data_IF_391805950201
#
_entry.id   IF_391805950201
#
_cell.length_a   1.000
_cell.length_b   1.000
_cell.length_c   1.000
_cell.angle_alpha   90.00
_cell.angle_beta   90.00
_cell.angle_gamma   90.00
#
_symmetry.space_group_name_H-M   'P 1'
#
loop_
_entity.id
_entity.type
_entity.pdbx_description
1 polymer ?
#
# COMPACT_ATOMS: atom_id res chain seq x y z
N UNK A 1 -15.83 1.74 0.94
CA UNK A 1 -15.70 3.18 0.02
C UNK A 1 -13.98 2.86 0.14
N UNK A 2 -13.25 3.77 -0.71
CA UNK A 2 -12.41 4.09 -1.71
C UNK A 2 -11.67 5.13 -1.10
N UNK A 3 -10.70 5.49 -0.63
CA UNK A 3 -9.69 6.44 0.22
C UNK A 3 -9.14 8.06 -0.85
N UNK A 4 -9.59 7.51 -2.03
CA UNK A 4 -9.32 8.78 -3.01
C UNK A 4 -10.66 10.03 -3.29
N UNK A 5 -10.82 10.84 -2.42
CA UNK A 5 -11.70 12.07 -2.38
C UNK A 5 -11.18 13.40 -1.67
N UNK A 6 -10.75 14.16 -1.94
CA UNK A 6 -10.84 15.30 -2.04
C UNK A 6 -11.07 16.12 -0.22
N UNK A 7 -9.51 15.83 -0.19
CA UNK A 7 -9.82 17.15 1.50
C UNK A 7 -10.34 16.32 2.65
N UNK A 8 -10.37 15.21 2.75
CA UNK A 8 -10.99 14.10 3.85
C UNK A 8 -10.49 12.89 4.11
N UNK A 9 -9.56 12.86 5.33
CA UNK A 9 -8.23 11.70 5.52
C UNK A 9 -9.76 10.19 5.88
N UNK A 10 -10.29 10.27 5.08
CA UNK A 10 -11.47 8.80 5.80
C UNK A 10 -10.27 8.04 5.62
N UNK A 11 -10.09 6.87 6.86
CA UNK A 11 -9.59 5.69 7.49
C UNK A 11 -10.35 4.84 6.87
N UNK A 12 -9.73 3.92 5.91
CA UNK A 12 -10.00 2.60 4.94
C UNK A 12 -9.69 1.56 6.36
N UNK A 13 -11.09 0.77 6.43
CA UNK A 13 -11.27 -0.11 7.46
C UNK A 13 -12.14 -1.13 6.81
N UNK A 14 -11.20 -2.86 7.28
CA UNK A 14 -12.39 -4.13 6.93
C UNK A 14 -13.75 -3.97 7.78
N UNK A 15 -14.58 -4.65 6.84
CA UNK A 15 -15.92 -4.41 6.77
C UNK A 15 -16.45 -4.84 8.33
N UNK A 16 -15.53 -5.84 9.19
CA UNK A 16 -16.14 -6.43 10.35
C UNK A 16 -15.27 -6.49 11.10
N UNK A 17 -15.10 -6.12 12.72
CA UNK A 17 -13.65 -7.07 13.07
C UNK A 17 -13.84 -8.28 13.11
N UNK A 18 -12.41 -8.46 13.76
CA UNK A 18 -11.57 -9.81 13.31
C UNK A 18 -11.75 -10.78 12.28
N UNK A 19 -12.10 -9.61 10.99
CA UNK A 19 -11.43 -10.05 9.67
C UNK A 19 -10.06 -10.61 10.18
N UNK A 20 -9.74 -12.20 9.26
CA UNK A 20 -8.39 -12.56 9.28
C UNK A 20 -7.28 -11.50 8.59
N UNK A 21 -8.03 -11.40 7.28
CA UNK A 21 -7.46 -10.71 6.00
C UNK A 21 -8.34 -9.80 5.63
N UNK A 22 -7.78 -8.25 5.19
CA UNK A 22 -8.78 -7.96 4.34
C UNK A 22 -8.25 -6.58 3.42
N UNK A 23 -8.81 -6.54 2.43
CA UNK A 23 -7.69 -5.54 1.62
C UNK A 23 -8.48 -4.92 0.58
N UNK A 24 -8.22 -3.76 0.10
CA UNK A 24 -8.29 -2.49 -0.56
C UNK A 24 -7.81 -2.18 -1.68
N UNK A 25 -8.36 -1.88 -3.22
CA UNK A 25 -7.85 -1.98 -4.26
C UNK A 25 -7.65 -0.31 -4.82
N UNK A 26 -6.67 0.13 -5.03
CA UNK A 26 -6.63 1.55 -6.06
C UNK A 26 -6.02 1.25 -7.50
N UNK A 27 -6.88 2.06 -8.46
CA UNK A 27 -6.85 2.36 -9.36
C UNK A 27 -6.15 3.41 -9.79
N UNK A 28 -4.86 3.57 -10.25
CA UNK A 28 -4.23 5.09 -10.21
C UNK A 28 -4.51 5.53 -11.66
N UNK A 29 -4.32 6.47 -11.94
CA UNK A 29 -4.80 7.47 -12.89
C UNK A 29 -4.23 7.34 -14.21
N UNK A 30 -3.02 6.54 -14.31
CA UNK A 30 -2.28 6.25 -15.53
C UNK A 30 -1.15 5.16 -15.03
N UNK A 31 -0.95 4.01 -16.01
CA UNK A 31 -0.27 3.22 -15.59
C UNK A 31 1.16 3.18 -15.78
N UNK A 32 1.98 3.57 -14.59
CA UNK A 32 3.45 4.04 -14.26
C UNK A 32 4.53 2.91 -13.04
N UNK A 33 5.55 3.61 -13.60
CA UNK A 33 6.79 2.63 -12.36
C UNK A 33 6.66 3.54 -11.17
N UNK A 34 6.37 2.52 -9.44
CA UNK A 34 6.21 2.86 -8.11
C UNK A 34 7.69 2.83 -7.81
N UNK A 35 8.15 3.84 -7.65
CA UNK A 35 9.22 4.20 -7.12
C UNK A 35 9.54 4.15 -5.34
N UNK A 36 8.53 4.46 -5.00
CA UNK A 36 8.21 4.26 -3.35
C UNK A 36 6.75 4.47 -3.06
N UNK A 37 6.51 3.89 -2.04
CA UNK A 37 5.31 4.03 -0.93
C UNK A 37 5.20 4.20 0.37
N UNK A 38 4.46 5.38 0.86
CA UNK A 38 3.72 5.58 1.82
C UNK A 38 2.95 5.05 2.51
N UNK A 39 2.72 4.45 3.95
CA UNK A 39 1.69 3.78 4.78
C UNK A 39 1.52 4.42 5.48
N UNK A 40 0.22 4.98 5.79
CA UNK A 40 -0.38 5.32 6.92
C UNK A 40 -1.04 3.85 7.63
N UNK A 41 -1.02 3.32 8.72
CA UNK A 41 -1.37 2.69 9.76
C UNK A 41 -3.07 2.71 9.93
N UNK A 42 -3.80 1.70 10.30
CA UNK A 42 -4.66 2.03 11.03
C UNK A 42 -5.06 0.87 11.57
N UNK A 43 -4.38 -0.04 12.92
CA UNK A 43 -4.36 -0.74 13.22
C UNK A 43 -3.84 -2.50 12.63
N UNK A 44 -3.54 -2.35 11.93
CA UNK A 44 -3.27 -3.50 11.04
C UNK A 44 -1.86 -4.24 11.74
N UNK A 45 -1.30 -4.90 12.04
CA UNK A 45 -0.36 -6.17 12.46
C UNK A 45 0.88 -5.83 10.95
N UNK A 46 0.18 -6.64 10.02
CA UNK A 46 0.66 -6.28 8.65
C UNK A 46 0.02 -6.25 7.67
N UNK A 47 1.30 -5.30 6.82
CA UNK A 47 0.46 -4.91 5.56
C UNK A 47 1.69 -5.42 4.54
N UNK A 48 0.37 -5.84 3.29
CA UNK A 48 1.64 -6.43 2.17
C UNK A 48 0.96 -5.49 0.75
N UNK A 49 1.64 -4.80 -0.23
CA UNK A 49 1.20 -4.30 -1.44
C UNK A 49 1.72 -5.36 -2.50
N UNK A 50 0.44 -5.25 -2.79
CA UNK A 50 0.25 -5.98 -4.58
C UNK A 50 0.34 -5.04 -5.32
N UNK A 51 0.32 -5.46 -6.80
CA UNK A 51 0.27 -4.69 -7.83
C UNK A 51 -0.20 -5.55 -9.16
N UNK A 52 -0.81 -4.76 -9.88
CA UNK A 52 -1.98 -5.63 -11.04
C UNK A 52 -2.00 -4.75 -12.35
N UNK A 53 -2.23 -4.74 -13.48
CA UNK A 53 -2.76 -4.30 -14.61
C UNK A 53 -4.23 -4.39 -14.50
N UNK A 54 -5.20 -3.26 -14.70
CA UNK A 54 -6.26 -2.91 -15.42
C UNK A 54 -6.92 -4.50 -16.32
N UNK A 55 -8.01 -4.94 -15.98
CA UNK A 55 -8.13 -6.31 -16.66
C UNK A 55 -7.36 -7.73 -16.73
N UNK A 56 -6.50 -7.53 -16.03
CA UNK A 56 -5.69 -8.92 -14.90
C UNK A 56 -6.78 -9.56 -14.01
N UNK A 57 -6.63 -10.52 -13.84
CA UNK A 57 -7.45 -11.86 -12.94
C UNK A 57 -6.35 -11.42 -11.42
N UNK A 58 -7.19 -11.73 -10.40
CA UNK A 58 -6.64 -12.24 -9.12
C UNK A 58 -5.66 -12.54 -9.00
N UNK A 59 -5.15 -13.96 -9.56
CA UNK A 59 -4.35 -14.57 -9.36
C UNK A 59 -2.64 -13.87 -10.58
N UNK A 60 -2.98 -12.42 -11.34
CA UNK A 60 -2.08 -12.36 -11.80
C UNK A 60 -1.52 -10.63 -11.16
N UNK A 61 -1.67 -10.64 -9.88
CA UNK A 61 -1.17 -9.49 -8.78
C UNK A 61 0.19 -9.96 -8.71
N UNK A 62 1.21 -9.28 -8.90
CA UNK A 62 2.78 -9.61 -8.08
C UNK A 62 2.91 -8.86 -6.61
N UNK A 63 3.93 -9.49 -6.16
CA UNK A 63 3.74 -8.41 -4.63
C UNK A 63 5.15 -7.64 -5.09
N UNK A 64 4.79 -6.43 -5.05
CA UNK A 64 5.80 -5.08 -4.51
C UNK A 64 6.25 -5.11 -3.27
N UNK A 65 5.37 -5.12 -1.83
CA UNK A 65 5.84 -5.00 -1.16
C UNK A 65 5.33 -6.37 0.15
N UNK A 66 6.57 -6.67 0.27
CA UNK A 66 6.46 -8.38 0.98
C UNK A 66 5.56 -7.89 2.81
N UNK A 67 4.94 -8.94 3.03
CA UNK A 67 4.09 -8.82 4.24
C UNK A 67 4.84 -7.98 5.31
N UNK A 68 4.81 -6.60 5.86
CA UNK A 68 5.64 -5.75 6.56
C UNK A 68 5.11 -5.61 8.15
N UNK A 69 5.63 -6.02 9.02
CA UNK A 69 5.00 -5.54 10.38
C UNK A 69 4.86 -3.95 10.91
N UNK A 70 3.76 -3.63 10.97
CA UNK A 70 3.02 -2.15 11.55
C UNK A 70 3.05 -2.26 13.21
N UNK A 71 2.77 -3.50 13.84
CA UNK A 71 2.59 -3.52 15.40
C UNK A 71 3.16 -4.94 15.36
N UNK A 72 3.81 -4.94 17.02
CA UNK A 72 3.84 -5.75 17.27
C UNK A 72 2.71 -6.57 18.44
N UNK A 73 2.89 -8.03 18.36
CA UNK A 73 1.38 -8.40 18.93
C UNK A 73 1.06 -7.99 20.14
N UNK A 74 2.23 -7.16 21.19
CA UNK A 74 2.12 -6.65 22.17
C UNK A 74 1.31 -5.50 22.05
N UNK A 75 1.38 -4.13 21.27
CA UNK A 75 1.00 -3.41 20.40
C UNK A 75 -0.85 -3.86 19.79
N UNK A 76 -0.38 -4.80 19.39
CA UNK A 76 -1.86 -5.17 18.78
C UNK A 76 -3.02 -5.25 20.01
N UNK A 77 -2.94 -6.27 20.84
CA UNK A 77 -3.71 -6.46 21.84
C UNK A 77 -3.82 -5.54 23.30
N UNK A 78 -2.83 -4.39 23.10
CA UNK A 78 -3.08 -3.45 23.51
C UNK A 78 -3.57 -2.38 22.83
N UNK A 79 -3.88 -2.41 21.79
CA UNK A 79 -4.35 -1.11 21.05
C UNK A 79 -3.55 0.35 21.36
N UNK A 80 -2.48 -0.08 21.19
CA UNK A 80 -0.92 1.39 21.37
C UNK A 80 -0.27 1.03 19.49
N UNK A 81 0.20 2.42 19.67
CA UNK A 81 0.36 3.01 18.16
C UNK A 81 -0.29 2.68 16.71
N UNK A 82 -1.68 2.64 16.80
CA UNK A 82 -2.17 2.31 15.81
C UNK A 82 -2.05 2.66 14.18
N UNK A 83 -1.52 3.89 14.68
CA UNK A 83 -1.33 5.52 13.22
C UNK A 83 0.05 5.02 13.03
N UNK A 84 1.16 4.25 13.22
CA UNK A 84 2.49 4.32 12.89
C UNK A 84 2.58 4.59 11.12
N UNK A 85 2.91 5.44 10.57
CA UNK A 85 3.67 5.75 9.63
C UNK A 85 4.68 5.00 8.64
N UNK A 86 5.28 3.92 7.95
CA UNK A 86 6.28 3.59 7.50
C UNK A 86 6.25 3.93 6.09
N UNK A 87 7.58 4.09 5.69
CA UNK A 87 8.14 4.79 4.21
C UNK A 87 9.08 3.87 3.51
N UNK A 88 8.82 2.96 2.65
CA UNK A 88 9.46 1.68 1.84
C UNK A 88 10.01 2.91 0.17
N UNK A 89 11.34 2.53 0.64
CA UNK A 89 11.78 3.58 -0.59
C UNK A 89 12.42 2.39 -1.87
N UNK A 90 13.12 2.89 -3.03
CA UNK A 90 12.92 1.78 -4.01
C UNK A 90 13.84 0.35 -3.49
N UNK A 91 14.69 0.45 -2.55
CA UNK A 91 15.65 -0.54 -1.93
C UNK A 91 14.70 -2.03 -1.26
N UNK A 92 13.63 -1.14 -0.80
CA UNK A 92 12.68 -1.96 0.16
C UNK A 92 11.62 -2.52 -0.82
N UNK A 93 11.70 -2.39 -2.30
CA UNK A 93 10.36 -3.05 -2.78
C UNK A 93 10.82 -3.96 -3.85
N UNK A 94 10.14 -5.27 -4.10
CA UNK A 94 10.77 -6.24 -4.90
C UNK A 94 10.77 -5.77 -6.14
N UNK A 95 12.68 -6.17 -7.04
CA UNK A 95 13.08 -5.26 -7.88
C UNK A 95 12.13 -6.04 -9.16
N UNK A 96 11.88 -7.00 -9.19
CA UNK A 96 11.33 -7.85 -10.35
C UNK A 96 10.18 -6.77 -10.63
N UNK A 97 8.93 -6.89 -9.70
CA UNK A 97 7.93 -6.09 -10.01
C UNK A 97 8.27 -4.50 -10.11
N UNK A 98 9.27 -3.78 -9.54
CA UNK A 98 9.41 -2.53 -9.89
C UNK A 98 10.04 -2.39 -11.27
N UNK A 99 10.37 -3.12 -11.85
CA UNK A 99 11.08 -2.81 -13.19
C UNK A 99 9.69 -2.74 -13.96
N UNK A 100 8.46 -2.62 -13.80
CA UNK A 100 7.35 -2.80 -14.44
C UNK A 100 6.56 -1.31 -14.19
N UNK A 101 5.36 -1.34 -15.22
CA UNK A 101 4.87 -0.36 -15.18
C UNK A 101 3.44 -0.87 -14.71
N UNK A 102 2.21 -0.73 -13.76
CA UNK A 102 1.30 -1.00 -13.44
C UNK A 102 0.28 0.34 -12.93
N UNK A 103 -0.97 -0.03 -12.92
CA UNK A 103 -2.26 0.65 -12.48
C UNK A 103 -3.02 0.64 -11.41
N UNK A 104 -2.49 -0.91 -11.19
CA UNK A 104 -3.79 -1.24 -9.69
C UNK A 104 -3.08 -1.41 -8.49
N UNK A 105 -3.12 -1.15 -7.84
CA UNK A 105 -2.52 -1.42 -6.32
C UNK A 105 -3.49 -1.61 -5.47
N UNK A 106 -3.23 -3.10 -4.69
CA UNK A 106 -3.72 -3.65 -3.79
C UNK A 106 -3.04 -3.81 -2.29
N UNK A 107 -3.81 -3.23 -1.46
CA UNK A 107 -2.94 -3.24 -0.20
C UNK A 107 -3.77 -4.45 0.58
N UNK A 108 -3.37 -5.29 1.18
CA UNK A 108 -3.72 -6.49 1.79
C UNK A 108 -3.16 -6.32 3.20
N UNK A 109 -4.32 -6.00 3.87
CA UNK A 109 -4.01 -5.57 5.45
C UNK A 109 -3.95 -7.07 6.62
N UNK A 110 -3.55 -7.36 7.17
CA UNK A 110 -3.53 -8.61 8.52
C UNK A 110 -3.95 -8.26 10.01
N UNK A 111 -4.14 -8.75 10.29
CA UNK A 111 -4.55 -8.39 12.09
C UNK A 111 -4.96 -9.96 13.15
N UNK A 112 -3.51 -10.51 13.11
CA UNK A 112 -4.11 -12.12 13.87
C UNK A 112 -4.23 -12.10 15.18
N UNK A 113 -3.72 -10.96 16.13
CA UNK A 113 -3.26 -10.63 17.55
C UNK A 113 -4.29 -9.69 18.41
N UNK A 114 -5.38 -9.52 17.81
CA UNK A 114 -6.79 -8.63 18.06
C UNK A 114 -7.94 -8.83 16.90
N UNK A 115 -8.54 -10.25 17.51
CA UNK A 115 -9.80 -10.25 16.64
C UNK A 115 -11.12 -9.21 16.92
N UNK A 116 -11.09 -8.22 17.85
CA UNK A 116 -11.80 -7.46 18.34
C UNK A 116 -12.06 -5.66 17.25
N UNK A 117 -10.74 -5.66 17.00
CA UNK A 117 -10.31 -4.20 16.82
C UNK A 117 -11.07 -4.51 14.87
N UNK A 118 -11.58 -3.46 14.49
CA UNK A 118 -11.42 -2.80 13.33
C UNK A 118 -11.02 -2.42 12.59
N UNK A 119 -9.81 -2.57 11.44
CA UNK A 119 -8.54 -2.46 11.34
C UNK A 119 -8.00 -1.71 10.00
N UNK A 120 -7.22 -1.39 9.47
CA UNK A 120 -6.67 -1.33 7.96
C UNK A 120 -5.96 0.02 8.21
N UNK A 121 -6.28 0.80 6.64
CA UNK A 121 -5.26 1.94 6.37
C UNK A 121 -5.61 3.29 7.11
N UNK A 122 -5.11 3.94 7.05
CA UNK A 122 -5.25 5.52 6.90
C UNK A 122 -4.98 6.38 5.73
N UNK A 123 -3.89 6.23 5.03
CA UNK A 123 -3.51 6.35 3.85
C UNK A 123 -2.18 5.52 3.03
N UNK A 124 -2.42 5.66 1.85
CA UNK A 124 -1.51 5.18 0.84
C UNK A 124 -0.90 5.94 -0.01
N UNK A 125 0.49 6.55 -0.28
CA UNK A 125 1.02 7.28 -1.08
C UNK A 125 1.78 6.62 -1.94
N UNK A 126 1.30 7.01 -3.41
CA UNK A 126 2.43 5.46 -4.43
C UNK A 126 3.41 7.12 -4.79
N UNK A 127 4.55 6.50 -5.23
CA UNK A 127 5.16 7.51 -5.49
C UNK A 127 6.22 7.12 -6.76
N UNK A 128 5.99 7.91 -8.07
CA UNK A 128 6.08 7.64 -9.53
C UNK A 128 8.03 8.27 -9.90
N UNK A 129 8.91 7.85 -10.03
CA UNK A 129 10.19 8.13 -10.57
C UNK A 129 9.71 9.66 -11.42
N UNK A 130 10.33 10.76 -10.87
CA UNK A 130 10.77 11.62 -12.03
C UNK A 130 11.23 11.46 -13.40
N UNK A 131 10.16 11.60 -14.01
CA UNK A 131 10.47 11.78 -15.69
C UNK A 131 11.79 12.65 -15.96
N UNK A 132 12.74 12.04 -15.94
CA UNK A 132 14.09 12.65 -16.19
C UNK A 132 13.55 13.35 -17.68
N UNK A 133 12.50 14.90 -17.63
CA UNK A 133 13.10 15.15 -19.08
C UNK A 133 14.02 15.72 -19.92
N UNK A 134 14.60 14.47 -20.42
CA UNK A 134 15.28 14.82 -21.31
C UNK A 134 15.44 16.09 -22.28
N UNK A 135 16.21 16.96 -21.49
CA UNK A 135 16.96 18.25 -22.54
C UNK A 135 18.48 17.71 -22.75
N UNK A 136 18.00 17.19 -24.15
CA UNK A 136 19.21 16.91 -24.96
C UNK A 136 19.12 18.40 -25.37
N UNK A 137 19.62 19.51 -25.15
CA UNK A 137 20.30 20.46 -25.47
C UNK A 137 21.61 20.17 -26.35
N UNK A 138 21.31 20.06 -27.31
CA UNK A 138 22.43 19.87 -28.63
C UNK A 138 22.80 21.24 -28.01
N UNK A 139 24.30 21.25 -28.37
CA UNK A 139 25.09 22.77 -28.42
C UNK A 139 26.30 22.18 -29.08
N UNK A 140 26.93 22.52 -30.33
CA UNK A 140 28.08 22.67 -30.82
C UNK A 140 29.13 23.30 -30.54
#
# INVERSE_FOLDING_TARGET
ENLIKDGVYRKWRCKSAGEQKAWVEFQLEKTSFISAVDIGNHGSAFIEILVGRSGCSDEDYKVLLNSASFMTPQECRNETNLQRVRIFKHQDLNKATQAEKWDRVRVVCTQPFNKQLQYGISFLTVHAPEEESANKTNNK
#
